data_IF_953124877134
#
_entry.id   IF_953124877134
#
_cell.length_a   1.000
_cell.length_b   1.000
_cell.length_c   1.000
_cell.angle_alpha   90.00
_cell.angle_beta   90.00
_cell.angle_gamma   90.00
#
_symmetry.space_group_name_H-M   'P 1'
#
loop_
_entity.id
_entity.type
_entity.pdbx_description
1 polymer ?
#
# COMPACT_ATOMS: atom_id res chain seq x y z
N UNK A 1 -9.88 -12.90 -2.62
CA UNK A 1 -9.12 -11.83 -3.66
C UNK A 1 -8.14 -11.56 -4.40
N UNK A 2 -8.24 -10.81 -5.39
CA UNK A 2 -6.98 -11.61 -6.23
C UNK A 2 -6.09 -9.63 -5.84
N UNK A 3 -5.28 -10.29 -4.71
CA UNK A 3 -4.27 -9.01 -4.23
C UNK A 3 -3.78 -8.23 -5.43
N UNK A 4 -2.97 -9.01 -6.58
CA UNK A 4 -2.56 -8.10 -7.63
C UNK A 4 -2.75 -7.48 -8.69
N UNK A 5 -3.76 -8.17 -8.88
CA UNK A 5 -5.20 -7.00 -9.39
C UNK A 5 -5.76 -5.71 -9.39
N UNK A 6 -6.00 -5.89 -7.85
CA UNK A 6 -6.59 -4.84 -7.11
C UNK A 6 -5.36 -3.61 -6.68
N UNK A 7 -4.20 -4.24 -6.53
CA UNK A 7 -3.31 -3.56 -6.26
C UNK A 7 -2.66 -2.89 -7.78
N UNK A 8 -2.95 -3.37 -8.63
CA UNK A 8 -2.53 -2.54 -9.61
C UNK A 8 -3.48 -1.46 -10.06
N UNK A 9 -5.03 -1.58 -10.04
CA UNK A 9 -5.95 -1.01 -10.53
C UNK A 9 -5.78 0.28 -9.25
N UNK A 10 -5.68 -0.41 -8.02
CA UNK A 10 -5.36 0.86 -6.89
C UNK A 10 -4.36 1.83 -7.13
N UNK A 11 -2.82 1.80 -7.63
CA UNK A 11 -2.00 2.09 -7.65
C UNK A 11 -1.85 3.04 -8.97
N UNK A 12 -2.53 2.78 -10.10
CA UNK A 12 -3.09 3.20 -11.13
C UNK A 12 -3.67 4.71 -10.64
N UNK A 13 -4.80 4.55 -9.80
CA UNK A 13 -5.62 5.40 -9.88
C UNK A 13 -5.07 6.56 -8.40
N UNK A 14 -4.33 5.90 -7.65
CA UNK A 14 -3.95 7.03 -7.05
C UNK A 14 -2.70 7.73 -7.87
N UNK A 15 -1.88 6.93 -8.39
CA UNK A 15 -0.75 7.73 -9.05
C UNK A 15 -1.06 8.57 -10.43
N UNK A 16 -1.91 8.39 -11.14
CA UNK A 16 -2.83 9.13 -11.90
C UNK A 16 -3.31 10.40 -11.47
N UNK A 17 -3.42 10.46 -9.95
CA UNK A 17 -4.23 11.77 -9.67
C UNK A 17 -3.30 12.81 -9.51
N UNK A 18 -4.08 14.70 -9.94
CA UNK A 18 -3.40 15.68 -9.42
C UNK A 18 -1.75 15.74 -8.58
N UNK A 19 -2.00 15.15 -6.81
CA UNK A 19 -1.04 15.39 -5.98
C UNK A 19 0.55 14.74 -6.41
N UNK A 20 0.91 13.75 -6.97
CA UNK A 20 1.95 13.65 -7.13
C UNK A 20 2.46 14.57 -8.24
N UNK A 21 2.00 15.45 -9.46
CA UNK A 21 2.37 16.10 -10.42
C UNK A 21 2.58 17.58 -9.90
N UNK A 22 1.43 17.75 -8.80
CA UNK A 22 1.77 19.18 -7.55
C UNK A 22 3.26 18.86 -6.75
N UNK A 23 3.06 18.00 -5.90
CA UNK A 23 4.27 17.71 -5.14
C UNK A 23 5.72 17.99 -5.81
N UNK A 24 5.46 17.17 -7.38
CA UNK A 24 6.56 17.16 -8.50
C UNK A 24 6.98 18.83 -8.42
N UNK A 25 6.10 19.60 -8.94
CA UNK A 25 5.84 20.95 -9.09
C UNK A 25 6.50 21.78 -8.22
N UNK A 26 6.08 21.52 -6.67
CA UNK A 26 6.69 22.41 -5.93
C UNK A 26 7.89 21.67 -5.26
N UNK A 27 7.91 20.33 -4.99
CA UNK A 27 9.60 20.24 -4.81
C UNK A 27 10.81 19.72 -5.25
N UNK A 28 10.36 19.88 -6.70
CA UNK A 28 11.45 19.40 -8.18
C UNK A 28 11.82 17.78 -7.55
N UNK A 29 10.88 16.60 -7.14
CA UNK A 29 11.53 15.39 -6.37
C UNK A 29 10.46 14.82 -6.90
N UNK A 30 10.78 13.18 -6.79
CA UNK A 30 9.47 12.44 -6.48
C UNK A 30 8.97 12.58 -5.19
N UNK A 31 7.59 12.12 -4.74
CA UNK A 31 7.74 12.28 -3.33
C UNK A 31 7.82 10.42 -2.92
N UNK A 32 8.39 10.48 -1.64
CA UNK A 32 8.47 9.42 -0.91
C UNK A 32 7.13 8.65 0.05
N UNK A 33 6.67 7.40 -0.55
CA UNK A 33 5.41 7.43 0.06
C UNK A 33 5.65 6.01 1.06
N UNK A 34 5.54 5.76 2.42
CA UNK A 34 4.52 4.53 2.78
C UNK A 34 3.65 3.68 2.78
N UNK A 35 3.90 2.23 2.47
CA UNK A 35 2.72 1.61 2.62
C UNK A 35 2.76 1.53 4.20
N UNK A 36 1.08 2.61 4.90
CA UNK A 36 1.22 1.72 6.09
C UNK A 36 0.21 0.61 6.26
N UNK A 37 -0.30 0.35 7.55
CA UNK A 37 -1.14 -0.74 8.03
C UNK A 37 -2.77 -0.54 6.85
N UNK A 38 -2.76 -1.89 6.40
CA UNK A 38 -4.21 -2.31 5.40
C UNK A 38 -4.92 -3.16 6.46
N UNK A 39 -5.82 -2.57 6.86
CA UNK A 39 -6.96 -2.97 8.34
C UNK A 39 -7.66 -4.28 7.48
N UNK A 40 -8.46 -5.17 7.87
CA UNK A 40 -8.96 -6.35 7.29
C UNK A 40 -10.08 -6.06 8.40
N UNK A 41 -10.84 -5.65 7.76
CA UNK A 41 -12.43 -5.87 8.82
C UNK A 41 -13.73 -6.13 8.49
N UNK A 42 -13.20 -7.50 7.54
CA UNK A 42 -13.94 -8.62 7.03
C UNK A 42 -13.45 -9.48 8.21
N UNK A 43 -15.22 -10.56 8.49
CA UNK A 43 -14.85 -11.54 9.16
C UNK A 43 -13.80 -12.90 7.92
N UNK A 44 -13.59 -12.82 7.28
CA UNK A 44 -12.50 -13.73 6.37
C UNK A 44 -11.12 -13.44 6.50
N UNK A 45 -10.45 -14.62 6.55
CA UNK A 45 -9.13 -13.60 6.50
C UNK A 45 -8.64 -13.88 5.34
N UNK A 46 -8.17 -12.48 4.96
CA UNK A 46 -7.89 -11.88 4.34
C UNK A 46 -6.15 -11.45 4.37
N UNK A 47 -5.24 -11.86 3.16
CA UNK A 47 -3.60 -11.87 3.20
C UNK A 47 -3.20 -10.67 3.05
N UNK A 48 -3.75 -9.36 4.11
CA UNK A 48 -3.69 -7.84 3.82
C UNK A 48 -1.61 -7.89 3.55
N UNK A 49 -1.09 -8.46 4.46
CA UNK A 49 0.07 -8.47 4.10
C UNK A 49 1.02 -8.50 2.42
N UNK A 50 0.46 -9.74 1.86
CA UNK A 50 0.71 -9.78 0.78
C UNK A 50 0.04 -8.57 -0.45
N UNK A 51 -1.22 -8.19 -0.04
CA UNK A 51 -1.46 -7.08 -0.53
C UNK A 51 -0.58 -6.00 -0.25
N UNK A 52 -0.48 -5.19 1.24
CA UNK A 52 0.50 -4.18 1.06
C UNK A 52 1.92 -4.35 0.13
N UNK A 53 2.49 -5.68 0.18
CA UNK A 53 4.06 -5.95 -0.65
C UNK A 53 3.43 -6.06 -2.34
N UNK A 54 2.53 -6.27 -2.68
CA UNK A 54 1.97 -5.77 -4.21
C UNK A 54 1.73 -4.38 -4.23
N UNK A 55 0.95 -3.48 -3.46
CA UNK A 55 0.56 -1.87 -3.49
C UNK A 55 2.49 -0.94 -3.46
N UNK A 56 2.90 -2.15 -2.68
CA UNK A 56 4.42 -1.08 -2.80
C UNK A 56 5.56 -1.49 -4.20
N UNK A 57 5.12 -2.93 -4.27
CA UNK A 57 5.84 -3.09 -5.78
C UNK A 57 5.05 -2.47 -6.83
N UNK A 58 3.76 -2.26 -7.33
CA UNK A 58 3.39 -1.40 -8.01
C UNK A 58 3.55 0.18 -7.87
N UNK A 59 3.80 0.06 -7.07
CA UNK A 59 4.40 1.58 -6.79
C UNK A 59 5.47 2.06 -7.32
N UNK A 60 6.97 1.21 -6.84
CA UNK A 60 7.86 0.92 -7.36
C UNK A 60 8.17 0.82 -9.25
N UNK A 61 7.17 -0.23 -9.59
CA UNK A 61 7.09 -0.28 -10.83
C UNK A 61 6.25 1.38 -11.39
N UNK A 62 5.45 1.73 -10.84
CA UNK A 62 5.35 2.84 -12.04
C UNK A 62 6.09 4.30 -12.24
N UNK A 63 7.02 3.74 -11.21
CA UNK A 63 8.56 4.84 -11.41
C UNK A 63 7.68 6.41 -10.84
N UNK A 64 6.64 6.45 -10.29
CA UNK A 64 6.12 7.89 -10.21
C UNK A 64 6.66 8.10 -9.01
N UNK A 65 6.50 7.50 -7.97
CA UNK A 65 7.08 8.15 -6.48
C UNK A 65 8.28 6.73 -6.21
N UNK A 66 8.75 7.12 -5.19
CA UNK A 66 9.55 6.31 -4.17
C UNK A 66 9.12 5.59 -2.86
N UNK A 67 9.55 4.32 -2.69
CA UNK A 67 8.51 3.52 -1.56
C UNK A 67 9.86 3.78 -0.56
N UNK A 68 9.33 3.92 0.47
CA UNK A 68 10.06 3.89 2.15
C UNK A 68 10.05 2.75 2.55
N UNK A 69 11.03 1.91 3.19
CA UNK A 69 10.70 1.13 4.05
C UNK A 69 9.64 1.05 5.33
N UNK A 70 9.21 0.07 5.48
CA UNK A 70 8.10 0.18 6.41
C UNK A 70 8.64 0.08 8.17
N UNK A 71 8.60 -0.11 9.42
CA UNK A 71 8.78 0.33 10.21
C UNK A 71 9.82 -0.88 10.76
N UNK A 72 9.41 -1.59 10.40
CA UNK A 72 9.92 -3.10 10.91
C UNK A 72 11.21 -3.36 10.15
N UNK A 73 11.24 -3.45 8.57
CA UNK A 73 12.11 -3.23 7.61
C UNK A 73 13.34 -2.01 8.17
N UNK A 74 13.15 -0.60 8.47
CA UNK A 74 13.72 0.17 8.84
C UNK A 74 14.75 -0.63 10.51
N UNK A 75 13.76 -1.23 11.32
CA UNK A 75 14.79 -1.79 12.19
C UNK A 75 15.65 -3.12 12.06
N UNK A 76 15.45 -3.49 10.78
CA UNK A 76 16.57 -4.58 10.49
C UNK A 76 17.94 -3.99 9.81
N UNK A 77 16.92 -2.98 8.96
CA UNK A 77 18.33 -1.61 7.94
C UNK A 77 19.54 -1.25 8.72
N UNK A 78 18.68 -0.85 10.07
CA UNK A 78 19.63 -0.01 10.68
C UNK A 78 20.51 -1.17 11.68
N UNK A 79 20.31 -2.33 12.34
CA UNK A 79 20.84 -2.88 12.52
C UNK A 79 22.11 -3.71 11.97
N UNK A 80 21.83 -4.06 10.50
CA UNK A 80 22.56 -4.32 9.19
C UNK A 80 23.73 -3.45 9.43
N UNK A 81 23.40 -1.93 9.22
CA UNK A 81 23.85 -0.58 9.05
C UNK A 81 25.24 -0.87 10.46
N UNK A 82 24.50 -0.73 11.74
CA UNK A 82 25.35 -1.00 12.86
C UNK A 82 26.32 -2.38 12.66
N UNK A 83 26.27 -3.56 12.59
CA UNK A 83 27.34 -4.46 11.56
C UNK A 83 27.86 -3.81 10.92
N UNK A 84 27.80 -3.37 10.19
CA UNK A 84 28.58 -2.65 9.14
C UNK A 84 29.70 -1.75 9.67
N UNK A 85 29.30 -1.16 10.61
CA UNK A 85 29.95 0.84 10.91
C UNK A 85 31.48 -0.78 11.81
N UNK A 86 31.42 -1.93 12.22
CA UNK A 86 32.45 -2.81 12.91
C UNK A 86 33.01 -3.48 11.63
N UNK A 87 32.24 -4.03 11.04
CA UNK A 87 32.84 -5.36 9.79
C UNK A 87 33.53 -4.60 8.68
N UNK A 88 32.63 -3.35 8.18
CA UNK A 88 32.76 -2.80 6.71
C UNK A 88 34.10 -2.18 6.84
N UNK A 89 34.32 -2.33 5.29
CA UNK A 89 35.51 -1.37 5.15
C UNK A 89 35.18 0.30 4.59
N UNK A 90 36.50 1.06 5.77
CA UNK A 90 35.66 2.34 5.35
C UNK A 90 35.61 2.98 4.22
N UNK A 91 35.25 2.76 3.12
CA UNK A 91 35.00 2.87 1.84
C UNK A 91 33.77 2.67 1.33
N UNK A 92 33.49 1.70 2.00
CA UNK A 92 32.41 1.20 1.73
C UNK A 92 30.77 1.30 2.64
N UNK A 93 31.64 1.90 3.80
CA UNK A 93 30.59 1.66 5.01
C UNK A 93 29.65 2.82 4.82
N UNK A 94 28.35 2.94 5.32
CA UNK A 94 27.30 3.72 5.25
C UNK A 94 27.24 4.38 6.07
N UNK A 95 26.72 5.81 6.14
CA UNK A 95 26.47 6.79 7.08
C UNK A 95 25.04 6.60 7.80
N UNK A 96 25.15 6.88 8.71
CA UNK A 96 24.29 7.04 10.03
C UNK A 96 22.89 8.55 9.54
N UNK A 97 21.72 8.76 9.72
CA UNK A 97 20.97 10.00 9.64
C UNK A 97 20.65 10.13 8.61
N UNK A 98 21.01 8.96 7.28
CA UNK A 98 20.41 9.47 6.48
C UNK A 98 19.52 8.65 5.47
N UNK A 99 18.51 8.28 6.71
CA UNK A 99 17.29 7.73 6.04
C UNK A 99 16.26 8.94 5.55
N UNK A 100 15.55 8.57 4.48
CA UNK A 100 14.53 9.10 3.99
C UNK A 100 13.45 9.72 4.56
N UNK A 101 12.85 10.45 4.61
CA UNK A 101 11.29 10.30 5.62
C UNK A 101 10.83 10.44 4.43
N UNK A 102 8.95 9.93 4.78
CA UNK A 102 8.24 9.65 3.97
C UNK A 102 7.62 10.93 4.08
N UNK A 103 7.30 11.48 2.76
CA UNK A 103 6.27 12.98 2.50
C UNK A 103 4.70 12.35 2.59
N UNK A 104 3.98 11.38 1.88
CA UNK A 104 2.86 10.50 2.38
C UNK A 104 3.24 9.52 3.05
N UNK A 105 1.97 8.97 3.59
CA UNK A 105 1.56 7.64 4.10
C UNK A 105 -0.08 7.11 3.44
N UNK A 106 0.17 5.85 2.44
CA UNK A 106 -1.03 5.43 2.15
C UNK A 106 -1.30 4.46 3.53
N UNK A 107 -2.58 4.48 3.60
CA UNK A 107 -3.09 4.11 4.61
C UNK A 107 -4.68 2.87 4.02
N UNK A 108 -5.37 2.30 4.49
CA UNK A 108 -6.72 1.43 3.64
C UNK A 108 -6.56 0.43 4.77
N UNK A 109 -8.39 -0.11 4.08
CA UNK A 109 -8.53 -0.95 4.83
C UNK A 109 -10.05 -1.65 3.91
N UNK A 110 -9.96 -3.25 4.11
CA UNK A 110 -10.54 -4.49 3.31
C UNK A 110 -12.01 -4.60 4.15
N UNK A 111 -13.30 -4.01 3.25
CA UNK A 111 -14.20 -4.69 4.00
C UNK A 111 -15.15 -5.37 2.83
N UNK A 112 -16.24 -6.37 3.68
CA UNK A 112 -17.05 -7.04 3.03
C UNK A 112 -18.71 -6.07 2.85
N UNK A 113 -19.32 -6.19 1.69
CA UNK A 113 -20.25 -5.72 1.47
C UNK A 113 -21.39 -6.55 1.17
N UNK A 114 -22.45 -6.77 1.88
CA UNK A 114 -23.93 -7.44 1.38
C UNK A 114 -24.45 -6.83 0.41
N UNK A 115 -24.73 -7.17 -0.69
CA UNK A 115 -26.43 -6.15 -1.78
C UNK A 115 -26.79 -7.50 -1.99
N UNK A 116 -28.08 -7.20 -1.43
CA UNK A 116 -29.29 -8.05 -1.93
C UNK A 116 -30.44 -7.34 -2.32
N UNK A 117 -30.18 -7.98 -3.71
CA UNK A 117 -31.71 -7.87 -5.14
C UNK A 117 -31.95 -8.88 -5.27
N UNK A 118 -33.76 -8.86 -4.88
CA UNK A 118 -34.47 -9.90 -5.94
C UNK A 118 -34.51 -11.25 -4.79
N UNK A 119 -33.96 -11.65 -3.64
CA UNK A 119 -33.61 -12.87 -3.28
C UNK A 119 -32.06 -13.14 -3.46
N UNK A 120 -31.50 -12.72 -4.32
CA UNK A 120 -30.08 -13.13 -4.32
C UNK A 120 -28.96 -12.36 -3.51
N UNK A 121 -28.56 -12.91 -2.60
CA UNK A 121 -27.70 -12.31 -1.60
C UNK A 121 -26.36 -12.04 -2.09
N UNK A 122 -25.18 -11.11 -2.82
CA UNK A 122 -24.10 -11.24 -3.81
C UNK A 122 -23.23 -10.53 -2.31
N UNK A 123 -21.93 -11.28 -2.28
CA UNK A 123 -21.15 -10.22 -1.19
C UNK A 123 -20.03 -10.03 -2.47
N UNK A 124 -19.40 -8.49 -1.47
CA UNK A 124 -18.42 -8.04 -2.26
C UNK A 124 -17.43 -7.90 -1.48
N UNK A 125 -16.35 -7.54 -1.63
CA UNK A 125 -14.80 -7.02 -0.85
C UNK A 125 -14.73 -5.99 -1.49
N UNK A 126 -14.65 -4.41 -0.20
CA UNK A 126 -14.01 -3.82 -0.94
C UNK A 126 -12.74 -3.40 -0.53
N UNK A 127 -11.86 -2.52 -1.15
CA UNK A 127 -10.64 -1.81 -0.44
C UNK A 127 -10.56 -0.48 -1.09
N UNK A 128 -10.55 0.08 0.33
CA UNK A 128 -10.76 1.67 0.61
C UNK A 128 -9.21 2.15 1.31
N UNK A 129 -9.03 3.10 -0.06
CA UNK A 129 -7.37 3.69 0.36
C UNK A 129 -7.14 4.74 0.39
N UNK A 130 -6.41 5.35 1.36
CA UNK A 130 -5.74 7.29 1.13
C UNK A 130 -4.96 7.49 1.57
N UNK A 131 -4.37 8.76 0.98
CA UNK A 131 -3.36 9.07 1.16
C UNK A 131 -3.27 10.36 1.92
N UNK A 132 -2.33 10.13 2.68
CA UNK A 132 -1.98 11.23 4.08
C UNK A 132 -1.09 11.93 4.32
N UNK A 133 -0.55 13.29 3.87
CA UNK A 133 0.43 14.10 3.76
C UNK A 133 1.01 13.96 5.52
N UNK A 134 2.19 13.10 5.77
CA UNK A 134 2.43 13.35 6.97
C UNK A 134 3.13 14.80 7.68
N UNK A 135 2.99 15.77 6.98
CA UNK A 135 3.52 16.86 7.65
C UNK A 135 2.50 17.80 8.75
N UNK A 136 1.14 17.64 7.62
CA UNK A 136 0.08 18.77 8.17
C UNK A 136 -0.99 17.37 8.33
N UNK A 137 -1.05 16.31 8.28
CA UNK A 137 -2.25 15.64 8.03
C UNK A 137 -3.26 15.16 7.16
N UNK A 138 -3.31 15.94 6.37
CA UNK A 138 -4.29 16.06 5.20
C UNK A 138 -4.48 15.16 4.11
N UNK A 139 -5.58 14.85 3.83
CA UNK A 139 -5.57 13.24 2.69
C UNK A 139 -5.62 14.11 1.86
N UNK A 140 -5.02 14.36 0.59
CA UNK A 140 -4.14 14.26 -0.63
C UNK A 140 -5.00 13.61 -1.82
N UNK A 141 -5.35 12.36 -1.44
CA UNK A 141 -6.15 11.22 -2.09
C UNK A 141 -7.16 10.49 -1.37
N UNK A 142 -8.17 9.86 -1.96
CA UNK A 142 -8.97 8.50 -1.02
C UNK A 142 -9.30 7.91 -2.59
N UNK A 143 -9.73 6.62 -2.61
CA UNK A 143 -10.43 6.21 -3.18
C UNK A 143 -10.47 4.45 -2.87
N UNK A 144 -11.49 3.90 -3.75
CA UNK A 144 -11.46 2.60 -3.48
C UNK A 144 -11.51 1.35 -5.05
N UNK A 145 -11.92 0.27 -4.67
CA UNK A 145 -12.22 -0.92 -5.42
C UNK A 145 -13.19 -1.76 -4.92
N UNK A 146 -14.67 -2.36 -5.85
CA UNK A 146 -15.10 -3.29 -5.66
C UNK A 146 -15.07 -4.67 -6.21
N UNK A 147 -14.58 -5.45 -5.53
CA UNK A 147 -14.76 -7.22 -6.21
C UNK A 147 -15.81 -7.87 -5.76
N UNK A 148 -16.17 -8.56 -6.99
CA UNK A 148 -17.71 -9.39 -6.81
C UNK A 148 -16.84 -10.41 -6.17
N UNK A 149 -16.98 -11.08 -5.27
CA UNK A 149 -17.41 -12.50 -5.13
C UNK A 149 -18.22 -13.48 -5.78
N UNK A 150 -18.40 -14.30 -7.01
CA UNK A 150 -18.97 -15.03 -7.19
C UNK A 150 -18.99 -16.41 -5.88
N UNK A 151 -20.25 -16.64 -5.69
CA UNK A 151 -20.39 -17.61 -5.36
C UNK A 151 -20.96 -19.10 -5.95
N UNK A 152 -20.24 -19.69 -6.53
CA UNK A 152 -20.45 -20.71 -7.13
C UNK A 152 -21.03 -21.39 -6.26
N UNK A 153 -22.14 -22.42 -6.84
CA UNK A 153 -23.65 -23.03 -6.33
C UNK A 153 -22.74 -24.08 -6.34
N UNK A 154 -22.11 -24.86 -5.58
CA UNK A 154 -21.21 -26.60 -5.93
C UNK A 154 -22.97 -27.41 -6.00
N UNK A 155 -22.87 -27.97 -6.83
CA UNK A 155 -23.88 -29.14 -7.35
C UNK A 155 -23.77 -29.77 -6.02
N UNK A 156 -24.80 -30.07 -5.03
CA UNK A 156 -25.17 -30.77 -4.40
C UNK A 156 -25.40 -31.89 -4.85
N UNK A 157 -24.22 -33.26 -5.25
CA UNK A 157 -24.66 -34.43 -5.29
C UNK A 157 -25.46 -35.10 -4.42
N UNK A 158 -26.72 -35.56 -4.48
CA UNK A 158 -27.75 -36.34 -4.22
C UNK A 158 -27.38 -37.64 -4.52
#
# INVERSE_FOLDING_TARGET
>A
MDSQMVAEVLVAKITASPWVEDFRAENGKKPYVIVGDIRNRTSEHIPVATFTSELEKYFINSGRVRVVASVDEREQIRNERASQQEFASPETMKQWGREKGADYMLLGEVNAIFDSADGESVKYYQVDCYLVDLEDNVKVWMGDHKIKKTVSRGKFKG
#
